data_IF_142536331070
#
_entry.id   IF_142536331070
#
_cell.length_a   1.000
_cell.length_b   1.000
_cell.length_c   1.000
_cell.angle_alpha   90.00
_cell.angle_beta   90.00
_cell.angle_gamma   90.00
#
_symmetry.space_group_name_H-M   'P 1'
#
loop_
_entity.id
_entity.type
_entity.pdbx_description
1 polymer ?
#
# COMPACT_ATOMS: atom_id res chain seq x y z
N UNK A 1 -9.84 4.28 14.96
CA UNK A 1 -8.84 4.52 14.65
C UNK A 1 -7.39 3.85 15.50
N UNK A 2 -7.29 2.65 14.73
CA UNK A 2 -5.74 2.22 15.60
C UNK A 2 -4.74 2.82 14.86
N UNK A 3 -3.74 3.09 15.85
CA UNK A 3 -2.86 3.90 16.10
C UNK A 3 -1.75 2.75 16.41
N UNK A 4 -0.57 2.77 15.66
CA UNK A 4 0.65 2.51 15.66
C UNK A 4 1.78 3.34 15.62
N UNK A 5 2.62 4.11 16.63
CA UNK A 5 3.49 5.38 16.94
C UNK A 5 5.01 4.87 17.76
N UNK A 6 6.18 4.75 16.68
CA UNK A 6 7.21 4.93 17.87
C UNK A 6 7.64 3.21 18.22
N UNK A 7 6.51 2.20 17.25
CA UNK A 7 7.28 0.90 17.58
C UNK A 7 8.10 0.20 16.84
N UNK A 8 8.51 -1.39 17.19
CA UNK A 8 9.34 -2.43 16.64
C UNK A 8 8.25 -3.13 16.44
N UNK A 9 8.00 -3.95 15.32
CA UNK A 9 7.04 -4.74 15.22
C UNK A 9 7.34 -5.80 14.28
N UNK A 10 7.36 -7.11 14.46
CA UNK A 10 7.68 -8.20 13.96
C UNK A 10 6.49 -7.99 12.47
N UNK A 11 5.25 -8.69 12.91
CA UNK A 11 4.36 -8.18 11.43
C UNK A 11 2.77 -7.67 12.22
N UNK A 12 2.51 -6.95 11.24
CA UNK A 12 1.47 -5.89 10.74
C UNK A 12 0.47 -6.82 10.10
N UNK A 13 -0.29 -7.77 10.70
CA UNK A 13 -1.15 -8.54 9.65
C UNK A 13 -2.89 -9.01 10.36
N UNK A 14 -3.30 -9.71 10.32
CA UNK A 14 -4.81 -10.01 10.67
C UNK A 14 -4.69 -10.17 12.36
N UNK A 15 -3.70 -11.30 12.25
CA UNK A 15 -3.70 -11.85 13.83
C UNK A 15 -3.61 -10.56 14.66
N UNK A 16 -2.64 -9.53 14.19
CA UNK A 16 -1.91 -8.30 14.75
C UNK A 16 -3.41 -7.85 14.99
N UNK A 17 -4.48 -7.34 13.92
CA UNK A 17 -5.53 -6.54 14.21
C UNK A 17 -6.51 -6.89 14.89
N UNK A 18 -6.89 -8.81 14.61
CA UNK A 18 -7.87 -9.23 15.81
C UNK A 18 -7.38 -8.72 17.15
N UNK A 19 -6.51 -8.81 17.84
CA UNK A 19 -5.51 -8.34 19.13
C UNK A 19 -5.77 -6.98 19.68
N UNK A 20 -6.05 -6.07 18.66
CA UNK A 20 -6.29 -4.75 19.01
C UNK A 20 -7.63 -3.85 19.26
N UNK A 21 -8.28 -3.85 20.54
CA UNK A 21 -9.29 -3.82 21.12
C UNK A 21 -9.98 -2.93 20.53
N UNK A 22 -9.21 -1.38 19.63
CA UNK A 22 -9.76 -0.66 18.82
C UNK A 22 -9.98 -0.70 17.04
N UNK A 23 -10.09 -2.01 17.20
CA UNK A 23 -10.44 -2.39 15.51
C UNK A 23 -11.70 -3.15 15.50
N UNK A 24 -12.40 -2.20 14.28
CA UNK A 24 -13.80 -2.57 14.37
C UNK A 24 -13.41 -3.39 12.80
N UNK A 25 -13.69 -4.60 12.78
CA UNK A 25 -13.92 -5.73 11.49
C UNK A 25 -14.62 -6.73 11.73
N UNK A 26 -15.06 -6.97 10.86
CA UNK A 26 -16.33 -8.04 10.33
C UNK A 26 -15.27 -9.47 9.34
N UNK A 27 -15.24 -9.82 10.53
CA UNK A 27 -13.65 -11.12 10.20
C UNK A 27 -14.51 -11.75 9.14
N UNK A 28 -15.45 -12.23 8.49
CA UNK A 28 -16.61 -12.65 7.38
C UNK A 28 -15.79 -12.50 6.15
N UNK A 29 -15.92 -10.93 6.34
CA UNK A 29 -15.88 -10.50 4.56
C UNK A 29 -14.59 -9.64 4.86
N UNK A 30 -13.83 -9.92 6.20
CA UNK A 30 -12.29 -8.97 5.87
C UNK A 30 -12.35 -7.26 5.53
N UNK A 31 -13.87 -7.09 5.59
CA UNK A 31 -13.85 -5.37 5.97
C UNK A 31 -13.19 -5.31 7.50
N UNK A 32 -12.42 -4.02 6.89
CA UNK A 32 -11.83 -3.47 8.64
C UNK A 32 -12.73 -1.63 8.11
N UNK A 33 -13.63 -1.46 9.25
CA UNK A 33 -14.19 -0.56 9.77
C UNK A 33 -13.33 0.87 10.09
N UNK A 34 -12.90 0.54 11.11
CA UNK A 34 -11.78 1.20 12.06
C UNK A 34 -10.87 1.80 10.79
N UNK A 35 -9.83 3.41 10.78
CA UNK A 35 -9.03 3.31 10.37
C UNK A 35 -7.59 3.00 11.05
N UNK A 36 -6.83 3.18 10.07
CA UNK A 36 -5.18 2.47 10.25
C UNK A 36 -4.66 3.51 10.25
N UNK A 37 -3.69 3.51 11.43
CA UNK A 37 -2.62 5.23 11.22
C UNK A 37 -1.26 4.35 11.98
N UNK A 38 0.04 4.07 10.90
CA UNK A 38 1.05 2.97 10.99
C UNK A 38 2.11 4.93 11.00
N UNK A 39 2.75 4.81 12.15
CA UNK A 39 3.80 6.13 12.12
C UNK A 39 5.09 6.23 12.87
N UNK A 40 6.13 6.55 12.14
CA UNK A 40 7.52 6.63 13.33
C UNK A 40 8.18 4.82 13.93
N UNK A 41 7.81 4.02 12.74
CA UNK A 41 8.03 2.70 13.51
C UNK A 41 8.66 1.91 12.14
N UNK A 42 9.47 0.78 13.27
CA UNK A 42 10.30 -0.29 12.30
C UNK A 42 8.91 -1.61 12.42
N UNK A 43 8.79 -2.18 11.20
CA UNK A 43 7.98 -3.44 11.05
C UNK A 43 8.62 -4.60 9.77
N UNK A 44 8.66 -5.23 10.54
CA UNK A 44 9.43 -6.87 9.59
C UNK A 44 8.58 -7.13 8.03
N UNK A 45 7.29 -7.24 8.73
CA UNK A 45 6.19 -7.95 7.85
C UNK A 45 4.89 -6.73 7.61
N UNK A 46 4.25 -6.26 6.47
CA UNK A 46 3.36 -5.57 6.86
C UNK A 46 2.27 -6.61 5.50
N UNK A 47 1.24 -7.20 5.91
CA UNK A 47 1.07 -8.46 5.39
C UNK A 47 -0.47 -8.10 5.29
N UNK A 48 -1.07 -7.37 4.32
CA UNK A 48 -2.68 -7.34 4.59
C UNK A 48 -3.80 -7.79 3.67
N UNK A 49 -3.81 -9.61 3.64
CA UNK A 49 -4.34 -9.86 2.31
C UNK A 49 -5.95 -9.75 2.71
N UNK A 50 -6.56 -9.56 1.70
CA UNK A 50 -7.75 -9.74 1.53
C UNK A 50 -9.03 -9.04 2.17
N UNK A 51 -7.77 -7.49 2.80
CA UNK A 51 -8.99 -6.56 3.16
C UNK A 51 -9.91 -5.65 2.52
N UNK A 52 -10.59 -4.80 2.92
CA UNK A 52 -11.60 -4.02 2.39
C UNK A 52 -11.57 -2.78 3.52
N UNK A 53 -10.37 -1.36 3.56
CA UNK A 53 -10.57 -0.67 4.14
C UNK A 53 -11.55 0.25 4.09
N UNK A 54 -12.69 0.44 4.47
CA UNK A 54 -13.30 1.24 5.07
C UNK A 54 -13.46 2.93 5.24
N UNK A 55 -12.06 2.79 5.69
CA UNK A 55 -11.52 4.22 6.58
C UNK A 55 -10.31 4.56 6.06
N UNK A 56 -9.95 5.72 6.31
CA UNK A 56 -8.51 5.96 5.92
C UNK A 56 -6.94 5.18 6.53
N UNK A 57 -6.41 4.58 5.57
CA UNK A 57 -5.27 4.12 6.07
C UNK A 57 -3.81 5.12 5.51
N UNK A 58 -2.99 5.51 6.89
CA UNK A 58 -2.15 5.90 6.79
C UNK A 58 -0.95 5.21 6.94
N UNK A 59 0.30 5.39 6.14
CA UNK A 59 1.32 4.54 6.77
C UNK A 59 2.42 5.67 6.48
N UNK A 60 2.96 5.94 7.60
CA UNK A 60 4.27 7.47 7.47
C UNK A 60 5.42 7.02 8.06
N UNK A 61 6.48 7.78 7.48
CA UNK A 61 7.74 8.06 8.21
C UNK A 61 8.24 6.52 8.95
N UNK A 62 8.00 5.19 8.09
CA UNK A 62 8.17 3.90 8.47
C UNK A 62 9.67 3.52 7.62
N UNK A 63 9.97 2.37 8.50
CA UNK A 63 11.60 1.54 7.61
C UNK A 63 10.63 0.18 7.64
N UNK A 64 10.02 -0.39 6.88
CA UNK A 64 9.12 -1.78 6.81
C UNK A 64 10.11 -2.33 5.45
N UNK A 65 10.34 -3.98 5.84
CA UNK A 65 11.48 -4.73 5.56
C UNK A 65 10.46 -5.15 4.28
N UNK A 66 9.65 -5.91 4.75
CA UNK A 66 8.55 -6.39 3.60
C UNK A 66 7.06 -6.05 3.41
N UNK A 67 6.65 -5.56 2.27
CA UNK A 67 5.00 -5.06 1.75
C UNK A 67 4.35 -6.15 0.83
N UNK A 68 3.51 -7.01 1.57
CA UNK A 68 2.35 -7.85 1.00
C UNK A 68 1.10 -6.85 0.72
N UNK A 69 0.44 -6.89 -0.49
CA UNK A 69 -1.07 -6.53 -0.16
C UNK A 69 -1.74 -6.73 -1.46
N UNK A 70 -2.04 -8.80 -1.00
CA UNK A 70 -2.54 -8.87 -2.02
C UNK A 70 -4.18 -8.82 -1.56
N UNK A 71 -5.12 -8.66 -2.70
CA UNK A 71 -6.52 -8.39 -2.62
C UNK A 71 -6.80 -7.53 -1.30
N UNK A 72 -5.77 -6.33 -1.51
CA UNK A 72 -6.11 -5.34 -0.55
C UNK A 72 -6.77 -3.87 -0.86
N UNK A 73 -7.85 -4.14 -0.09
CA UNK A 73 -8.86 -2.93 -1.06
C UNK A 73 -8.90 -1.48 0.12
N UNK A 74 -8.06 -0.47 -0.90
CA UNK A 74 -7.86 1.12 0.39
C UNK A 74 -9.77 2.21 -0.37
N UNK A 75 -10.96 1.50 -0.05
CA UNK A 75 -12.25 1.77 -0.50
C UNK A 75 -11.55 3.37 0.00
N UNK A 76 -11.41 3.98 1.07
CA UNK A 76 -11.55 5.04 1.53
C UNK A 76 -10.27 5.95 1.19
N UNK A 77 -9.50 5.41 0.79
CA UNK A 77 -7.85 5.88 0.20
C UNK A 77 -6.54 5.25 0.72
N UNK A 78 -5.63 5.41 0.61
CA UNK A 78 -4.33 5.25 1.18
C UNK A 78 -3.36 6.33 1.07
N UNK A 79 -2.97 7.05 2.44
CA UNK A 79 -1.44 7.48 2.04
C UNK A 79 -0.60 6.55 2.89
N UNK A 80 0.42 6.25 1.86
CA UNK A 80 2.06 5.54 1.89
C UNK A 80 3.13 6.48 1.62
N UNK A 81 3.45 7.47 2.94
CA UNK A 81 4.26 8.57 2.37
C UNK A 81 5.48 8.47 3.26
N UNK A 82 6.48 8.51 3.01
CA UNK A 82 7.69 8.79 3.41
C UNK A 82 8.88 7.79 4.12
N UNK A 83 8.04 6.55 3.28
CA UNK A 83 8.78 4.91 3.94
C UNK A 83 10.13 4.59 3.51
N UNK A 84 10.72 4.00 4.31
CA UNK A 84 11.57 3.48 3.82
C UNK A 84 11.09 1.52 3.10
N UNK A 85 11.45 1.24 2.21
CA UNK A 85 11.07 -0.88 1.99
C UNK A 85 12.23 -1.18 2.26
N UNK A 86 12.71 -2.22 2.13
CA UNK A 86 14.14 -2.69 2.51
C UNK A 86 13.77 -4.03 1.22
N UNK A 87 13.18 -4.74 0.90
CA UNK A 87 13.05 -5.77 0.65
C UNK A 87 11.63 -5.51 -0.89
N UNK A 88 11.19 -6.18 -1.49
CA UNK A 88 10.37 -6.47 -2.91
C UNK A 88 8.78 -5.80 -2.00
N UNK A 89 8.01 -5.17 -2.50
CA UNK A 89 6.66 -4.93 -1.90
C UNK A 89 5.68 -5.15 -2.71
N UNK A 90 4.93 -6.13 -2.74
CA UNK A 90 3.60 -6.59 -3.72
C UNK A 90 1.98 -5.87 -3.51
N UNK A 91 1.62 -5.19 -4.75
CA UNK A 91 0.39 -4.62 -5.02
C UNK A 91 -0.37 -5.72 -5.96
N UNK A 92 -0.94 -6.47 -5.28
CA UNK A 92 -2.06 -7.85 -6.45
C UNK A 92 -3.33 -7.62 -5.93
N UNK A 93 -4.47 -7.53 -6.88
CA UNK A 93 -5.51 -7.41 -7.12
C UNK A 93 -6.38 -6.56 -6.04
N UNK A 94 -5.46 -5.39 -6.38
CA UNK A 94 -5.29 -4.34 -4.96
C UNK A 94 -6.36 -2.89 -5.86
N UNK A 95 -6.53 -2.06 -5.14
CA UNK A 95 -6.80 -1.27 -5.22
C UNK A 95 -8.29 -0.81 -4.89
N UNK A 96 -9.22 -0.32 -5.71
CA UNK A 96 -10.90 -0.31 -6.01
C UNK A 96 -10.81 1.19 -4.76
N UNK A 97 -9.93 2.16 -4.68
CA UNK A 97 -10.16 3.47 -3.65
C UNK A 97 -11.08 4.04 -4.36
N UNK A 98 -11.83 4.84 -3.75
CA UNK A 98 -12.99 6.13 -3.79
C UNK A 98 -12.71 6.94 -3.60
N UNK A 99 -10.98 7.62 -3.18
CA UNK A 99 -10.71 8.29 -2.16
C UNK A 99 -8.95 8.23 -3.14
N UNK A 100 -7.97 9.20 -3.34
CA UNK A 100 -6.86 8.82 -3.60
C UNK A 100 -5.84 7.83 -3.25
N UNK A 101 -5.17 7.55 -3.91
CA UNK A 101 -4.21 6.24 -3.52
C UNK A 101 -2.99 7.31 -3.34
N UNK A 102 -2.57 7.63 -2.55
CA UNK A 102 -1.28 8.85 -2.33
C UNK A 102 0.11 7.71 -2.07
N UNK A 103 1.18 7.55 -3.07
CA UNK A 103 2.47 6.81 -2.80
C UNK A 103 3.43 8.03 -2.63
N UNK A 104 4.18 8.25 -2.18
CA UNK A 104 4.98 9.79 -2.10
C UNK A 104 6.32 9.70 -1.05
N UNK A 105 7.52 9.99 -1.78
CA UNK A 105 8.63 10.19 -1.38
C UNK A 105 9.19 8.99 -0.26
N UNK A 106 8.57 8.03 -0.73
CA UNK A 106 9.38 6.38 -0.41
C UNK A 106 10.69 6.12 -1.13
N UNK A 107 11.26 5.46 -0.25
CA UNK A 107 12.56 4.71 -1.19
C UNK A 107 12.11 2.98 -1.19
N UNK A 108 12.21 2.21 -2.21
CA UNK A 108 11.89 1.19 -2.43
C UNK A 108 13.20 0.48 -2.45
N UNK A 109 13.79 -0.21 -2.02
CA UNK A 109 15.22 -0.70 -2.09
C UNK A 109 15.10 -2.67 -2.79
N UNK A 110 14.05 -3.02 -3.12
CA UNK A 110 13.30 -4.05 -3.94
C UNK A 110 12.61 -3.53 -4.70
N UNK A 111 12.29 -4.64 -5.59
CA UNK A 111 11.39 -4.24 -6.94
C UNK A 111 10.02 -4.21 -6.28
N UNK A 112 8.79 -3.03 -6.62
CA UNK A 112 7.67 -2.35 -6.72
C UNK A 112 7.05 -2.82 -7.75
N UNK A 113 6.11 -4.60 -7.24
CA UNK A 113 5.32 -4.93 -8.64
C UNK A 113 3.96 -4.80 -8.14
N UNK A 114 3.12 -4.08 -8.66
CA UNK A 114 1.91 -3.68 -9.45
C UNK A 114 1.32 -5.16 -10.52
N UNK A 115 0.17 -5.72 -9.58
CA UNK A 115 -0.63 -6.90 -10.95
C UNK A 115 -1.57 -7.05 -10.32
N UNK A 116 -2.65 -6.72 -11.70
CA UNK A 116 -4.45 -6.81 -11.75
C UNK A 116 -4.52 -5.64 -10.79
N UNK A 117 -3.88 -4.07 -10.69
CA UNK A 117 -4.99 -3.45 -9.38
C UNK A 117 -6.00 -2.52 -10.11
N UNK A 118 -6.48 -1.98 -9.67
CA UNK A 118 -7.59 -1.06 -10.82
C UNK A 118 -7.89 0.07 -9.56
N UNK A 119 -7.24 1.21 -9.92
CA UNK A 119 -7.40 2.29 -8.97
C UNK A 119 -8.63 3.49 -9.47
N UNK A 120 -9.36 3.13 -8.83
CA UNK A 120 -10.84 4.22 -8.89
C UNK A 120 -10.78 5.74 -9.12
N UNK A 121 -10.31 6.01 -8.23
CA UNK A 121 -9.78 7.83 -7.64
C UNK A 121 -8.16 7.95 -8.33
N UNK A 122 -8.01 9.01 -8.08
CA UNK A 122 -6.24 9.83 -8.84
C UNK A 122 -5.23 8.97 -8.02
N UNK A 123 -4.13 8.04 -8.67
CA UNK A 123 -3.18 7.86 -7.74
C UNK A 123 -2.45 8.73 -7.99
N UNK A 124 -1.85 9.47 -6.91
CA UNK A 124 -0.65 10.19 -7.08
C UNK A 124 1.24 9.52 -6.24
N UNK A 125 1.31 9.70 -7.58
CA UNK A 125 2.92 8.35 -7.55
C UNK A 125 4.03 9.50 -7.80
N UNK A 126 4.62 10.17 -6.42
CA UNK A 126 5.59 11.38 -6.73
C UNK A 126 6.61 10.75 -5.61
N UNK A 127 8.03 11.46 -6.34
CA UNK A 127 9.36 11.62 -5.44
C UNK A 127 9.78 10.81 -4.84
N UNK A 128 9.40 9.59 -5.07
CA UNK A 128 9.74 7.76 -4.85
C UNK A 128 11.37 7.65 -5.53
N UNK A 129 11.47 6.96 -5.14
CA UNK A 129 12.98 6.43 -5.31
C UNK A 129 12.98 5.14 -5.19
N UNK A 130 13.13 4.64 -6.91
CA UNK A 130 13.25 2.45 -6.57
C UNK A 130 14.60 2.50 -7.50
N UNK A 131 14.58 1.67 -6.35
CA UNK A 131 16.34 1.09 -6.52
C UNK A 131 16.41 0.08 -7.79
N UNK A 132 15.39 -1.19 -8.19
CA UNK A 132 14.91 -1.81 -8.67
C UNK A 132 14.14 -1.86 -9.57
N UNK A 133 13.12 -0.36 -9.91
CA UNK A 133 12.47 0.03 -10.52
C UNK A 133 10.92 -0.63 -10.11
N UNK A 134 10.16 -0.42 -10.92
CA UNK A 134 8.68 -0.85 -10.56
C UNK A 134 7.94 -1.37 -12.45
N UNK A 135 6.22 -2.08 -11.99
CA UNK A 135 5.37 -2.25 -13.05
C UNK A 135 4.40 -1.34 -13.12
N UNK A 136 4.57 -0.82 -12.27
CA UNK A 136 2.99 0.70 -12.11
C UNK A 136 2.22 0.99 -13.49
N UNK A 137 3.60 0.83 -14.57
CA UNK A 137 3.34 1.35 -16.10
C UNK A 137 3.47 0.26 -17.47
N UNK A 138 4.34 -0.81 -16.90
CA UNK A 138 5.27 -1.77 -17.43
C UNK A 138 4.16 -2.78 -18.07
N UNK A 139 3.06 -3.28 -17.38
CA UNK A 139 1.86 -4.15 -17.31
C UNK A 139 1.08 -3.72 -18.35
N UNK A 140 1.16 -2.72 -19.34
CA UNK A 140 -0.05 -1.68 -20.43
C UNK A 140 -0.23 -2.87 -21.21
N UNK A 141 -1.22 -3.33 -21.43
CA UNK A 141 -2.04 -3.95 -22.53
C UNK A 141 -2.25 -5.53 -22.20
N UNK A 142 -1.51 -5.68 -20.86
CA UNK A 142 -1.75 -6.94 -20.38
C UNK A 142 -2.96 -7.63 -19.66
N UNK A 143 -3.19 -8.69 -19.54
CA UNK A 143 -4.45 -9.48 -18.89
C UNK A 143 -4.86 -9.34 -17.46
N UNK A 144 -3.47 -8.51 -16.65
CA UNK A 144 -3.34 -7.94 -15.40
C UNK A 144 -2.64 -6.25 -15.78
N UNK A 145 -3.07 -5.94 -16.54
CA UNK A 145 -2.72 -4.06 -16.71
C UNK A 145 -3.00 -3.43 -15.24
N UNK A 146 -1.95 -2.72 -14.66
CA UNK A 146 -2.80 -1.45 -13.73
C UNK A 146 -3.58 -0.28 -14.48
N UNK A 147 -4.78 -0.43 -14.19
CA UNK A 147 -5.90 0.10 -14.50
C UNK A 147 -5.68 1.40 -13.76
N UNK A 148 -6.05 2.42 -13.94
CA UNK A 148 -6.27 4.15 -13.86
C UNK A 148 -7.92 4.89 -14.16
N UNK A 149 -8.82 4.84 -13.38
CA UNK A 149 -10.39 5.07 -13.89
C UNK A 149 -10.09 6.57 -14.04
N UNK A 150 -9.41 7.37 -13.17
CA UNK A 150 -9.32 9.20 -13.03
C UNK A 150 -8.03 9.34 -12.93
N UNK A 151 -7.07 8.29 -13.92
CA UNK A 151 -5.52 8.93 -13.97
C UNK A 151 -4.87 8.38 -13.05
N UNK A 152 -3.46 9.11 -13.44
CA UNK A 152 -2.00 8.88 -12.48
C UNK A 152 -1.69 10.84 -12.65
N UNK A 153 -1.22 10.53 -11.59
CA UNK A 153 -0.34 11.99 -11.06
C UNK A 153 1.69 11.86 -10.71
N UNK A 154 2.35 11.81 -11.74
CA UNK A 154 3.88 11.69 -11.31
C UNK A 154 4.50 12.17 -11.45
N UNK A 155 5.09 12.37 -10.67
CA UNK A 155 6.43 13.25 -11.44
C UNK A 155 8.28 13.41 -9.85
N UNK A 156 9.09 13.65 -10.33
CA UNK A 156 9.99 13.46 -9.80
C UNK A 156 10.02 12.27 -9.22
N UNK A 157 10.04 11.12 -9.94
CA UNK A 157 10.33 9.77 -9.24
C UNK A 157 11.51 9.34 -9.78
N UNK A 158 12.42 9.09 -9.26
CA UNK A 158 13.85 8.12 -9.44
C UNK A 158 13.88 6.89 -9.56
N UNK A 159 13.62 5.94 -10.85
CA UNK A 159 14.02 4.67 -11.54
C UNK A 159 13.33 4.67 -12.61
N UNK A 160 12.77 3.14 -12.64
CA UNK A 160 12.33 2.54 -13.70
C UNK A 160 11.07 2.45 -13.31
N UNK A 161 9.70 2.46 -14.13
CA UNK A 161 8.06 2.62 -13.45
C UNK A 161 7.82 1.90 -14.79
N UNK A 162 8.22 1.63 -16.07
CA UNK A 162 7.60 0.71 -16.77
C UNK A 162 8.25 -0.79 -17.62
N UNK A 163 8.88 -1.42 -15.78
CA UNK A 163 9.46 -2.80 -16.22
C UNK A 163 8.60 -4.05 -16.16
N UNK A 164 8.58 -4.58 -17.22
CA UNK A 164 7.49 -5.78 -17.66
C UNK A 164 8.08 -6.74 -16.13
#
# INVERSE_FOLDING_TARGET
>A
MLRIEGKQIEAVDLDYLKREPDVIINTLNFELHSGLSIKDSIIDTLDLPAFLFHSEVVIRDCIIKEVQLSYCWFINGLEFTNNTILQEATFEAGGHNKKPFIMKENIFHGFLNFFDCQFGDTVYFSNNTLLEGCNLLGNKGEGYETLFDNGIIQNGNTGRLDME
#
